data_IF_310549697877
#
_entry.id   IF_310549697877
#
_cell.length_a   1.000
_cell.length_b   1.000
_cell.length_c   1.000
_cell.angle_alpha   90.00
_cell.angle_beta   90.00
_cell.angle_gamma   90.00
#
_symmetry.space_group_name_H-M   'P 1'
#
loop_
_entity.id
_entity.type
_entity.pdbx_description
1 polymer ?
#
# COMPACT_ATOMS: atom_id res chain seq x y z
N UNK A 1 -19.12 18.00 -10.86
CA UNK A 1 -18.10 17.25 -11.41
C UNK A 1 -16.74 17.82 -10.12
N UNK A 2 -16.81 16.99 -9.23
CA UNK A 2 -16.10 17.30 -8.18
C UNK A 2 -14.79 17.68 -8.35
N UNK A 3 -13.75 18.73 -8.54
CA UNK A 3 -12.76 18.63 -8.51
C UNK A 3 -11.60 18.21 -8.31
N UNK A 4 -11.92 16.90 -7.47
CA UNK A 4 -10.81 16.12 -6.83
C UNK A 4 -10.17 14.86 -7.28
N UNK A 5 -11.05 14.69 -8.54
CA UNK A 5 -10.97 13.34 -9.14
C UNK A 5 -9.50 13.78 -10.14
N UNK A 6 -9.70 14.54 -10.67
CA UNK A 6 -8.44 14.76 -11.84
C UNK A 6 -6.78 14.70 -10.98
N UNK A 7 -6.69 15.69 -9.53
CA UNK A 7 -5.71 15.28 -8.97
C UNK A 7 -5.39 14.09 -8.10
N UNK A 8 -6.65 13.13 -7.82
CA UNK A 8 -6.33 11.92 -7.22
C UNK A 8 -5.85 11.09 -8.32
N UNK A 9 -6.36 11.30 -9.61
CA UNK A 9 -5.60 10.29 -10.80
C UNK A 9 -4.42 10.81 -11.19
N UNK A 10 -3.81 11.86 -11.20
CA UNK A 10 -2.57 12.59 -11.50
C UNK A 10 -1.48 11.42 -10.40
N UNK A 11 -2.18 11.61 -9.22
CA UNK A 11 -1.73 10.95 -8.21
C UNK A 11 -1.29 9.19 -8.24
N UNK A 12 -2.38 9.13 -8.41
CA UNK A 12 -2.30 7.19 -8.90
C UNK A 12 -1.41 6.95 -10.30
N UNK A 13 -1.65 8.14 -11.07
CA UNK A 13 -0.72 7.59 -11.99
C UNK A 13 0.73 7.82 -11.60
N UNK A 14 1.18 9.19 -11.21
CA UNK A 14 2.80 8.99 -10.75
C UNK A 14 3.23 8.01 -9.80
N UNK A 15 2.45 7.19 -8.88
CA UNK A 15 3.02 5.96 -8.24
C UNK A 15 2.94 5.01 -8.90
N UNK A 16 1.88 4.53 -9.86
CA UNK A 16 2.39 3.30 -10.94
C UNK A 16 3.29 3.73 -11.63
N UNK A 17 3.81 4.95 -12.56
CA UNK A 17 4.57 5.22 -13.06
C UNK A 17 5.71 4.80 -12.37
N UNK A 18 6.49 5.64 -10.78
CA UNK A 18 7.35 5.02 -9.92
C UNK A 18 7.75 3.58 -10.00
N UNK A 19 6.40 2.43 -9.68
CA UNK A 19 6.31 1.49 -9.00
C UNK A 19 6.43 0.67 -10.67
N UNK A 20 6.67 1.07 -11.77
CA UNK A 20 6.51 0.41 -13.35
C UNK A 20 5.25 -0.17 -12.71
N UNK A 21 4.12 0.04 -12.92
CA UNK A 21 2.53 -0.62 -12.43
C UNK A 21 2.28 -0.85 -13.61
N UNK A 22 1.09 -1.06 -13.91
CA UNK A 22 0.14 -1.06 -15.21
C UNK A 22 -1.00 -0.04 -14.35
N UNK A 23 -1.66 0.92 -15.11
CA UNK A 23 -2.90 1.88 -14.38
C UNK A 23 -4.06 0.69 -13.85
N UNK A 24 -4.20 -0.31 -14.43
CA UNK A 24 -5.10 -1.14 -14.32
C UNK A 24 -4.84 -1.89 -13.11
N UNK A 25 -4.23 -1.99 -12.43
CA UNK A 25 -3.86 -2.49 -10.77
C UNK A 25 -4.54 -1.30 -10.00
N UNK A 26 -5.04 -0.24 -10.27
CA UNK A 26 -5.39 0.75 -9.20
C UNK A 26 -6.78 1.18 -9.93
N UNK A 27 -7.58 0.14 -11.24
CA UNK A 27 -8.74 1.06 -11.90
C UNK A 27 -9.95 1.32 -10.61
N UNK A 28 -10.86 2.40 -10.84
CA UNK A 28 -12.05 2.64 -10.13
C UNK A 28 -13.05 2.31 -10.74
N UNK A 29 -13.35 1.05 -10.40
CA UNK A 29 -14.67 0.22 -10.38
C UNK A 29 -15.37 0.35 -9.13
N UNK A 30 -15.71 1.37 -8.79
CA UNK A 30 -16.25 1.15 -7.39
C UNK A 30 -15.84 0.51 -5.95
N UNK A 31 -14.60 0.20 -6.17
CA UNK A 31 -14.49 -0.62 -5.43
C UNK A 31 -12.50 -0.15 -4.91
N UNK A 32 -12.19 0.17 -3.38
CA UNK A 32 -10.70 1.02 -3.43
C UNK A 32 -9.78 0.22 -4.30
N UNK A 33 -8.49 0.59 -5.17
CA UNK A 33 -7.54 -0.11 -5.48
C UNK A 33 -6.98 -1.23 -4.69
N UNK A 34 -7.05 -2.57 -5.17
CA UNK A 34 -7.28 -3.44 -4.31
C UNK A 34 -6.07 -3.63 -3.24
N UNK A 35 -5.90 -3.80 -2.40
CA UNK A 35 -4.58 -3.61 -1.37
C UNK A 35 -3.49 -4.76 -1.90
N UNK A 36 -4.15 -6.06 -2.28
CA UNK A 36 -3.31 -6.59 -3.17
C UNK A 36 -2.99 -6.47 -4.71
N UNK A 37 -3.40 -5.37 -5.09
CA UNK A 37 -2.45 -4.86 -6.18
C UNK A 37 -1.25 -4.10 -5.95
N UNK A 38 -0.64 -3.72 -4.40
CA UNK A 38 0.33 -3.23 -4.13
C UNK A 38 1.37 -4.86 -3.71
N UNK A 39 1.10 -5.68 -3.43
CA UNK A 39 1.65 -6.79 -3.04
C UNK A 39 2.95 -6.87 -4.78
N UNK A 40 2.40 -6.24 -6.07
CA UNK A 40 3.27 -6.49 -7.02
C UNK A 40 4.43 -5.49 -7.19
N UNK A 41 4.18 -4.55 -5.81
CA UNK A 41 5.65 -3.87 -6.08
C UNK A 41 6.89 -4.36 -5.07
N UNK A 42 6.31 -5.62 -4.51
CA UNK A 42 7.32 -6.79 -3.99
C UNK A 42 8.26 -7.04 -5.10
N UNK A 43 9.66 -6.81 -4.80
CA UNK A 43 10.46 -8.15 -5.72
C UNK A 43 10.65 -9.08 -5.26
N UNK A 44 10.84 -9.87 -6.84
CA UNK A 44 11.02 -11.32 -6.54
C UNK A 44 9.58 -11.85 -6.83
N UNK A 45 8.54 -11.23 -7.03
CA UNK A 45 7.33 -11.96 -6.58
C UNK A 45 6.40 -11.47 -7.91
N UNK A 46 5.47 -12.50 -8.50
CA UNK A 46 5.09 -12.53 -9.99
C UNK A 46 3.52 -12.47 -9.51
N UNK A 47 3.08 -12.91 -10.59
CA UNK A 47 1.35 -12.75 -10.53
C UNK A 47 0.57 -13.92 -9.74
N UNK A 48 1.18 -14.98 -10.10
CA UNK A 48 1.37 -16.45 -9.26
C UNK A 48 1.90 -16.13 -7.84
N UNK A 49 2.55 -15.56 -7.77
CA UNK A 49 2.86 -15.24 -6.24
C UNK A 49 1.84 -15.03 -5.55
N UNK A 50 1.46 -14.02 -6.10
CA UNK A 50 0.47 -12.74 -5.76
C UNK A 50 -0.48 -13.36 -5.53
N UNK A 51 -0.90 -14.58 -6.26
CA UNK A 51 -2.44 -15.03 -5.84
C UNK A 51 -1.91 -16.17 -4.67
N UNK A 52 -0.84 -16.51 -4.64
CA UNK A 52 -0.59 -17.35 -3.98
C UNK A 52 -0.90 -16.86 -1.89
N UNK A 53 -0.47 -15.73 -2.19
CA UNK A 53 -0.43 -15.04 -1.02
C UNK A 53 -2.05 -14.79 -0.33
N UNK A 54 -2.81 -14.21 -1.58
CA UNK A 54 -4.47 -13.90 -1.55
C UNK A 54 -4.87 -15.61 -0.95
N UNK A 55 -4.39 -16.56 -1.25
CA UNK A 55 -5.22 -17.64 -0.82
C UNK A 55 -4.78 -17.50 0.37
N UNK A 56 -4.31 -17.47 1.34
CA UNK A 56 -3.51 -17.50 2.57
C UNK A 56 -3.79 -16.39 3.15
N UNK A 57 -4.71 -15.12 2.93
CA UNK A 57 -5.35 -14.07 2.82
C UNK A 57 -4.25 -13.14 4.04
N UNK A 58 -3.43 -13.04 2.94
CA UNK A 58 -2.35 -11.72 2.92
C UNK A 58 -2.76 -10.97 1.71
N UNK A 59 -3.57 -10.08 1.98
CA UNK A 59 -4.28 -8.82 0.99
C UNK A 59 -3.78 -7.82 0.93
N UNK A 60 -2.40 -7.21 1.86
CA UNK A 60 -1.71 -6.03 1.81
C UNK A 60 -0.40 -6.00 2.25
N UNK A 61 0.62 -5.07 1.83
CA UNK A 61 1.78 -5.19 2.25
C UNK A 61 1.93 -5.06 3.98
N UNK A 62 1.18 -4.77 4.18
CA UNK A 62 0.94 -4.64 5.66
C UNK A 62 0.67 -6.00 6.19
N UNK A 63 -0.56 -6.63 5.46
CA UNK A 63 -0.75 -8.16 6.28
C UNK A 63 0.32 -8.86 6.57
N UNK A 64 1.44 -8.58 5.51
CA UNK A 64 2.77 -9.07 4.87
C UNK A 64 3.76 -8.86 5.90
N UNK A 65 3.69 -7.73 6.54
CA UNK A 65 4.64 -7.09 7.23
C UNK A 65 4.66 -7.41 8.54
N UNK A 66 3.22 -7.44 8.96
CA UNK A 66 2.78 -7.46 10.25
C UNK A 66 2.70 -9.23 11.02
N UNK A 67 2.96 -9.90 9.73
CA UNK A 67 3.82 -11.24 9.79
C UNK A 67 4.92 -11.17 11.00
N UNK A 68 5.21 -12.72 11.81
CA UNK A 68 6.68 -13.32 12.23
C UNK A 68 7.50 -13.36 10.73
N UNK A 69 8.89 -12.96 11.08
CA UNK A 69 10.00 -13.59 10.51
C UNK A 69 9.35 -14.82 9.55
N UNK A 70 9.25 -15.81 10.44
CA UNK A 70 9.38 -17.38 10.32
C UNK A 70 8.00 -17.48 9.19
N UNK A 71 6.87 -16.92 9.82
CA UNK A 71 5.66 -17.33 8.89
C UNK A 71 5.56 -16.13 7.57
N UNK A 72 6.34 -15.55 7.79
CA UNK A 72 6.42 -14.26 6.55
C UNK A 72 7.55 -15.06 5.21
N UNK A 73 8.47 -15.89 5.84
CA UNK A 73 9.23 -16.47 5.14
C UNK A 73 8.42 -18.04 4.24
N UNK A 74 8.05 -18.57 5.57
CA UNK A 74 6.78 -19.74 4.72
C UNK A 74 5.57 -18.95 3.57
N UNK A 75 5.48 -18.11 3.87
CA UNK A 75 4.81 -17.68 3.08
C UNK A 75 5.47 -17.36 1.75
N UNK A 76 6.13 -16.50 1.55
CA UNK A 76 6.99 -16.12 0.58
C UNK A 76 7.84 -17.49 -0.09
N UNK A 77 8.19 -18.11 0.07
CA UNK A 77 8.60 -20.08 -0.05
C UNK A 77 7.55 -20.57 -0.54
N UNK A 78 6.29 -20.43 -0.69
CA UNK A 78 5.22 -20.76 -0.56
C UNK A 78 4.91 -20.49 -2.15
N UNK A 79 5.39 -19.08 -2.18
CA UNK A 79 5.40 -17.96 -3.26
C UNK A 79 6.23 -18.05 -4.46
N UNK A 80 7.46 -19.40 -4.39
CA UNK A 80 8.65 -19.77 -5.01
C UNK A 80 9.44 -18.73 -4.50
N UNK A 81 9.63 -17.52 -3.87
CA UNK A 81 10.92 -16.83 -3.40
C UNK A 81 11.23 -17.89 -2.41
N UNK A 82 12.72 -18.58 -2.48
CA UNK A 82 13.06 -19.61 -1.64
C UNK A 82 14.43 -19.10 -1.65
N UNK A 83 15.52 -18.24 -2.24
CA UNK A 83 16.72 -17.46 -1.76
C UNK A 83 16.85 -17.01 -0.87
N UNK A 84 17.92 -16.71 -0.36
CA UNK A 84 18.30 -15.64 1.40
C UNK A 84 17.88 -14.08 0.87
N UNK A 85 19.00 -14.19 -0.69
CA UNK A 85 19.18 -12.82 -0.93
C UNK A 85 17.85 -11.97 -1.12
N UNK A 86 16.95 -13.15 -1.60
CA UNK A 86 15.64 -12.66 -2.49
C UNK A 86 14.60 -11.99 -1.35
N UNK A 87 14.44 -13.15 0.33
CA UNK A 87 14.34 -13.16 1.19
C UNK A 87 14.62 -11.45 1.97
N UNK A 88 15.91 -11.65 1.81
CA UNK A 88 16.37 -10.17 2.67
C UNK A 88 15.93 -9.00 1.30
N UNK A 89 15.84 -8.96 0.42
CA UNK A 89 15.52 -7.94 -0.29
C UNK A 89 14.04 -7.39 -0.02
N UNK A 90 13.11 -8.25 0.08
CA UNK A 90 11.72 -8.07 0.38
C UNK A 90 11.34 -7.62 1.66
N UNK A 91 12.21 -8.32 2.29
CA UNK A 91 11.89 -7.99 4.10
C UNK A 91 12.74 -6.04 4.35
N UNK A 92 13.63 -5.91 3.79
CA UNK A 92 14.35 -4.46 3.38
C UNK A 92 13.23 -3.35 2.90
N UNK A 93 12.45 -3.98 1.97
CA UNK A 93 11.55 -3.12 1.12
C UNK A 93 10.52 -3.04 2.37
N UNK A 94 9.89 -3.67 2.90
CA UNK A 94 9.08 -4.29 4.00
C UNK A 94 8.90 -3.21 5.28
N UNK A 95 10.79 -3.20 5.98
CA UNK A 95 11.11 -2.00 6.66
C UNK A 95 11.37 -0.36 6.05
N UNK A 96 11.68 -0.32 5.23
CA UNK A 96 11.76 0.75 4.68
C UNK A 96 9.98 1.84 4.02
N UNK A 97 9.99 1.21 3.93
CA UNK A 97 8.04 1.41 3.54
C UNK A 97 7.22 2.51 4.30
N UNK A 98 7.25 4.00 3.65
CA UNK A 98 6.26 4.27 4.90
C UNK A 98 5.17 4.30 4.97
N UNK A 99 4.89 4.08 6.07
CA UNK A 99 3.49 4.25 6.94
C UNK A 99 2.92 5.35 7.46
N UNK A 100 2.00 6.42 7.24
CA UNK A 100 1.54 7.09 7.54
C UNK A 100 -0.20 7.35 8.52
N UNK A 101 0.21 6.38 9.78
CA UNK A 101 -1.16 6.77 10.80
C UNK A 101 -1.72 8.18 10.71
N UNK A 102 -2.66 8.77 10.57
CA UNK A 102 -3.28 10.05 10.88
C UNK A 102 -4.01 10.01 11.69
N UNK A 103 -4.03 11.39 12.43
CA UNK A 103 -5.87 11.68 13.85
C UNK A 103 -5.27 12.99 13.28
N UNK A 104 -6.66 13.54 12.43
CA UNK A 104 -6.43 14.88 11.81
C UNK A 104 -7.79 15.75 12.92
N UNK A 105 -7.60 16.81 13.66
CA UNK A 105 -8.20 17.84 14.46
C UNK A 105 -7.92 19.33 14.10
N UNK A 106 -9.25 19.86 13.93
CA UNK A 106 -9.66 21.41 13.81
C UNK A 106 -8.88 22.03 15.15
N UNK A 107 -8.17 23.08 14.75
CA UNK A 107 -7.99 23.84 15.98
C UNK A 107 -7.77 25.64 15.82
N UNK A 108 -8.37 26.59 16.31
CA UNK A 108 -7.96 27.94 16.01
C UNK A 108 -7.07 28.61 17.10
N UNK A 109 -5.98 29.54 16.83
CA UNK A 109 -4.88 29.37 17.63
C UNK A 109 -5.72 30.74 18.79
N UNK A 110 -5.83 30.53 20.02
CA UNK A 110 -6.08 31.13 20.66
C UNK A 110 -7.89 31.13 20.94
N UNK A 111 -8.47 30.09 20.68
CA UNK A 111 -9.70 30.00 20.40
C UNK A 111 -10.08 28.56 20.83
N UNK A 112 -11.38 28.55 22.10
CA UNK A 112 -11.70 27.41 22.53
C UNK A 112 -12.63 26.57 21.71
N UNK A 113 -13.33 27.65 20.37
CA UNK A 113 -13.88 26.63 19.79
C UNK A 113 -14.01 27.17 18.26
N UNK A 114 -14.47 26.55 17.02
CA UNK A 114 -14.27 27.25 16.15
C UNK A 114 -15.50 28.28 15.58
N UNK A 115 -15.21 29.29 15.02
CA UNK A 115 -16.30 30.48 15.08
C UNK A 115 -16.61 30.27 13.49
N UNK A 116 -17.76 31.02 12.90
CA UNK A 116 -18.11 31.17 11.93
C UNK A 116 -17.18 32.21 10.94
N UNK A 117 -16.43 32.38 9.67
CA UNK A 117 -15.44 32.76 8.89
C UNK A 117 -14.02 32.42 9.76
N UNK A 118 -13.70 31.41 10.60
CA UNK A 118 -12.66 31.26 10.49
C UNK A 118 -11.66 30.71 9.48
N UNK A 119 -10.70 30.88 9.87
CA UNK A 119 -9.66 30.25 8.56
C UNK A 119 -8.64 29.47 9.41
N UNK A 120 -9.61 27.97 9.53
CA UNK A 120 -8.63 27.26 10.81
C UNK A 120 -7.42 26.35 9.29
#
# INVERSE_FOLDING_TARGET
MDMEEPAKAVLEMQQCVAQAMPLSVRKPQGKPADASTLLAQLPHLDQEGIKKLRRRKILSIKDLADLSDAERAEALAGCGVTSPSSLEDINTLLSVLPTVHMRAEFEMEGEEEIMEQDVA
#
